data_IF_480980947117
#
_entry.id   IF_480980947117
#
_cell.length_a   1.000
_cell.length_b   1.000
_cell.length_c   1.000
_cell.angle_alpha   90.00
_cell.angle_beta   90.00
_cell.angle_gamma   90.00
#
_symmetry.space_group_name_H-M   'P 1'
#
loop_
_entity.id
_entity.type
_entity.pdbx_description
1 polymer ?
#
# COMPACT_ATOMS: atom_id res chain seq x y z
N UNK A 1 12.15 7.76 -26.57
CA UNK A 1 11.69 7.14 -25.31
C UNK A 1 10.80 7.01 -24.64
N UNK A 2 9.34 6.18 -25.15
CA UNK A 2 8.50 6.86 -24.33
C UNK A 2 8.07 7.03 -23.16
N UNK A 3 7.31 8.11 -22.76
CA UNK A 3 6.62 8.30 -21.77
C UNK A 3 6.04 7.76 -21.30
N UNK A 4 5.89 6.99 -20.30
CA UNK A 4 5.22 5.82 -20.10
C UNK A 4 4.21 6.68 -19.09
N UNK A 5 3.39 5.94 -19.60
CA UNK A 5 1.51 7.28 -19.02
C UNK A 5 2.03 7.00 -17.50
N UNK A 6 1.49 8.38 -16.20
CA UNK A 6 1.86 8.54 -15.15
C UNK A 6 0.75 7.18 -14.64
N UNK A 7 1.69 5.86 -13.95
CA UNK A 7 0.27 5.09 -13.11
C UNK A 7 -0.64 5.93 -12.79
N UNK A 8 -1.99 5.60 -12.95
CA UNK A 8 -2.74 6.02 -11.91
C UNK A 8 -2.78 5.79 -10.88
N UNK A 9 -2.85 6.46 -9.70
CA UNK A 9 -2.87 5.53 -8.36
C UNK A 9 -3.34 5.99 -7.67
N UNK A 10 -4.19 4.80 -7.20
CA UNK A 10 -5.76 5.21 -6.43
C UNK A 10 -5.82 4.79 -5.38
N UNK A 11 -6.45 5.09 -3.96
CA UNK A 11 -7.05 4.54 -2.94
C UNK A 11 -7.40 2.80 -3.29
N UNK A 12 -6.37 1.72 -2.14
CA UNK A 12 -6.43 0.35 -2.12
C UNK A 12 -5.41 -0.26 -3.39
N UNK A 13 -4.75 0.74 -4.03
CA UNK A 13 -3.42 0.48 -4.92
C UNK A 13 -2.45 -0.09 -4.50
N UNK A 14 -1.99 -1.33 -5.14
CA UNK A 14 -0.44 -2.02 -4.10
C UNK A 14 0.38 -1.94 -5.06
N UNK A 15 1.29 -1.05 -4.57
CA UNK A 15 2.47 -0.37 -5.31
C UNK A 15 3.82 -0.84 -4.90
N UNK A 16 4.92 -1.11 -5.70
CA UNK A 16 6.17 -1.38 -5.01
C UNK A 16 6.65 0.09 -4.59
N UNK A 17 7.17 0.07 -3.73
CA UNK A 17 8.26 1.08 -3.27
C UNK A 17 9.56 0.76 -3.10
N UNK A 18 10.50 1.58 -4.15
CA UNK A 18 11.79 1.69 -3.50
C UNK A 18 12.37 1.40 -2.15
N UNK A 19 13.01 1.04 -1.86
CA UNK A 19 13.68 1.34 -0.34
C UNK A 19 14.70 2.18 -0.29
N UNK A 20 14.67 3.16 0.95
CA UNK A 20 14.96 4.02 0.76
C UNK A 20 16.35 4.11 0.47
N UNK A 21 17.22 5.28 0.10
CA UNK A 21 18.66 5.34 -0.92
C UNK A 21 19.63 5.12 0.11
N UNK A 22 19.78 4.84 1.16
CA UNK A 22 20.82 4.55 2.29
C UNK A 22 20.71 3.38 2.95
N UNK A 23 19.37 2.63 2.23
CA UNK A 23 19.29 1.12 3.23
C UNK A 23 19.34 -0.21 2.93
N UNK A 24 20.11 0.26 1.84
CA UNK A 24 20.49 -1.20 1.14
C UNK A 24 19.42 -2.50 1.08
N UNK A 25 18.32 -1.83 1.01
CA UNK A 25 17.03 -3.10 1.47
C UNK A 25 16.27 -3.43 -0.05
N UNK A 26 15.73 -4.12 -0.16
CA UNK A 26 14.96 -4.63 -1.18
C UNK A 26 13.19 -4.04 -1.52
N UNK A 27 12.76 -3.92 -2.49
CA UNK A 27 11.61 -2.79 -2.73
C UNK A 27 10.64 -3.38 -1.76
N UNK A 28 9.58 -2.51 -1.60
CA UNK A 28 8.84 -3.06 -0.47
C UNK A 28 7.14 -2.93 -0.89
N UNK A 29 6.49 -3.85 -1.34
CA UNK A 29 5.24 -4.02 -1.31
C UNK A 29 4.21 -3.19 -0.52
N UNK A 30 3.59 -2.25 -0.71
CA UNK A 30 2.67 -1.76 -0.18
C UNK A 30 1.24 -0.99 -0.65
N UNK A 31 0.16 -1.24 0.19
CA UNK A 31 -1.08 -0.63 -0.33
C UNK A 31 -1.20 0.89 -0.08
N UNK A 32 -1.93 1.64 -0.97
CA UNK A 32 -2.37 3.00 -0.88
C UNK A 32 -3.74 3.30 -0.07
N UNK A 33 -3.69 4.12 0.98
CA UNK A 33 -4.34 4.48 1.97
C UNK A 33 -4.92 5.76 1.69
N UNK A 34 -4.02 6.90 0.78
CA UNK A 34 -4.25 8.30 0.06
C UNK A 34 -5.41 8.39 -0.32
N UNK A 35 -6.64 9.23 0.52
CA UNK A 35 -7.91 9.57 -0.61
C UNK A 35 -7.67 10.08 -1.76
N UNK A 36 -8.63 9.37 -2.95
CA UNK A 36 -8.40 9.68 -4.32
C UNK A 36 -8.15 11.02 -4.78
N UNK A 37 -9.23 12.21 -4.17
CA UNK A 37 -9.17 13.24 -4.06
C UNK A 37 -7.87 14.23 -4.02
N UNK A 38 -6.97 13.85 -3.14
CA UNK A 38 -5.42 13.68 -2.87
C UNK A 38 -4.29 13.38 -3.95
N UNK A 39 -4.65 12.26 -4.20
CA UNK A 39 -4.06 11.71 -5.19
C UNK A 39 -3.02 12.36 -6.49
N UNK A 40 -3.83 13.15 -6.85
CA UNK A 40 -3.12 13.99 -8.35
C UNK A 40 -1.95 15.22 -8.28
N UNK A 41 -2.61 15.58 -6.98
CA UNK A 41 -2.02 17.26 -6.53
C UNK A 41 -0.71 16.74 -5.81
N UNK A 42 -1.09 15.87 -4.67
CA UNK A 42 -0.17 16.10 -3.64
C UNK A 42 1.25 15.29 -4.12
N UNK A 43 2.69 15.67 -3.93
CA UNK A 43 3.98 15.23 -4.06
C UNK A 43 4.25 14.12 -3.36
N UNK A 44 3.09 13.65 -2.71
CA UNK A 44 3.46 12.66 -1.52
C UNK A 44 2.13 11.32 -1.78
N UNK A 45 2.32 10.30 -1.76
CA UNK A 45 1.47 9.38 -1.22
C UNK A 45 1.52 8.76 -0.08
N UNK A 46 0.33 8.72 0.75
CA UNK A 46 0.16 7.70 2.20
C UNK A 46 0.42 6.57 1.72
N UNK A 47 0.56 5.40 2.07
CA UNK A 47 0.97 3.82 2.48
C UNK A 47 0.98 3.40 3.26
N UNK A 48 0.06 2.12 3.45
CA UNK A 48 0.65 1.27 4.07
C UNK A 48 1.75 0.38 4.03
N UNK A 49 2.62 -0.50 4.58
CA UNK A 49 3.02 -1.58 4.05
C UNK A 49 2.89 -3.03 4.11
N UNK A 50 2.90 -4.04 3.75
CA UNK A 50 2.99 -5.28 3.19
C UNK A 50 3.79 -5.62 4.04
N UNK A 51 3.49 -7.11 4.71
CA UNK A 51 4.22 -8.24 4.88
C UNK A 51 3.90 -9.63 4.76
N UNK A 52 5.00 -10.61 4.11
CA UNK A 52 4.35 -11.82 4.35
C UNK A 52 4.43 -13.11 5.58
N UNK A 53 5.09 -11.62 6.72
CA UNK A 53 4.71 -12.47 8.53
C UNK A 53 3.57 -12.09 8.79
N UNK A 54 2.68 -13.46 8.49
CA UNK A 54 1.37 -13.45 8.43
C UNK A 54 0.93 -14.29 10.28
N UNK A 55 0.20 -13.78 11.00
CA UNK A 55 0.40 -13.95 12.44
C UNK A 55 0.62 -12.72 13.43
N UNK A 56 0.80 -11.14 13.30
CA UNK A 56 0.99 -10.12 14.05
C UNK A 56 -0.60 -9.86 14.67
N UNK A 57 -0.23 -9.40 15.77
CA UNK A 57 -1.36 -8.73 16.43
C UNK A 57 -2.97 -8.94 15.59
N UNK A 58 -3.80 -9.64 16.23
CA UNK A 58 -4.99 -9.87 15.47
C UNK A 58 -6.07 -8.23 15.87
N UNK A 59 -6.25 -7.32 16.23
CA UNK A 59 -6.65 -5.67 16.51
C UNK A 59 -6.60 -5.10 15.38
N UNK A 60 -5.50 -5.17 14.30
CA UNK A 60 -5.54 -4.95 13.56
C UNK A 60 -4.23 -4.54 11.97
N UNK A 61 -4.14 -5.57 11.84
CA UNK A 61 -3.71 -6.66 10.53
C UNK A 61 -4.70 -7.07 9.63
N UNK A 62 -4.66 -6.57 8.58
CA UNK A 62 -5.33 -7.06 7.39
C UNK A 62 -4.91 -7.98 6.76
N UNK A 63 -5.55 -9.20 6.32
CA UNK A 63 -4.38 -10.20 5.21
C UNK A 63 -5.16 -9.27 4.28
N UNK A 64 -4.89 -9.79 3.06
CA UNK A 64 -4.62 -9.84 1.17
C UNK A 64 -4.13 -10.91 0.83
N UNK A 65 -5.18 -11.92 0.54
CA UNK A 65 -4.53 -13.26 -0.17
C UNK A 65 -4.02 -13.00 -1.50
N UNK A 66 -3.09 -13.76 -1.81
CA UNK A 66 -2.84 -13.58 -3.52
C UNK A 66 -3.84 -14.00 -4.18
N UNK A 67 -3.96 -13.10 -5.45
CA UNK A 67 -5.26 -12.67 -6.03
C UNK A 67 -4.92 -12.38 -7.91
N UNK A 68 -5.64 -13.03 -8.58
CA UNK A 68 -4.86 -12.01 -10.34
C UNK A 68 -5.33 -10.68 -10.08
N UNK A 69 -6.05 -9.81 -9.88
CA UNK A 69 -6.12 -8.80 -9.03
C UNK A 69 -5.57 -7.58 -8.15
N UNK A 70 -5.11 -8.75 -7.49
CA UNK A 70 -3.95 -8.36 -6.16
C UNK A 70 -2.29 -7.93 -6.70
N UNK A 71 -2.35 -8.70 -7.63
CA UNK A 71 -0.84 -9.17 -8.33
C UNK A 71 0.58 -9.50 -7.25
N UNK A 72 -0.69 -10.23 -6.15
CA UNK A 72 0.04 -10.61 -4.88
C UNK A 72 0.46 -12.19 -5.17
N UNK A 73 2.15 -12.99 -4.76
CA UNK A 73 2.12 -14.11 -5.18
C UNK A 73 2.08 -15.13 -3.63
N UNK A 74 1.79 -14.66 -2.16
CA UNK A 74 1.81 -15.16 -1.43
C UNK A 74 0.46 -14.17 -0.43
N UNK A 75 0.29 -14.85 0.69
CA UNK A 75 -0.86 -14.48 1.56
C UNK A 75 -0.10 -13.29 1.56
N UNK A 76 -0.02 -11.83 2.69
CA UNK A 76 0.32 -11.10 3.19
C UNK A 76 -0.90 -10.03 3.72
N UNK A 77 -0.16 -9.31 4.95
CA UNK A 77 -0.89 -8.78 6.03
C UNK A 77 -0.51 -7.34 5.76
N UNK A 78 -1.33 -6.05 6.01
CA UNK A 78 -1.33 -4.61 5.82
C UNK A 78 -0.82 -4.47 7.22
N UNK A 79 0.15 -3.65 7.26
CA UNK A 79 0.71 -2.66 8.03
C UNK A 79 0.06 -1.45 8.48
N UNK A 80 -0.99 -1.40 9.29
CA UNK A 80 -1.69 -0.21 9.60
C UNK A 80 -1.07 0.44 10.82
N UNK A 81 -0.54 -0.06 11.33
CA UNK A 81 0.91 0.42 12.43
C UNK A 81 2.20 1.12 11.82
N UNK A 82 2.21 1.00 10.61
CA UNK A 82 3.24 1.42 9.57
C UNK A 82 2.64 2.28 8.50
N UNK A 83 1.92 3.08 8.54
CA UNK A 83 1.47 4.01 8.17
C UNK A 83 2.48 5.28 7.53
N UNK A 84 2.47 5.67 6.30
CA UNK A 84 3.92 6.57 6.44
C UNK A 84 3.82 7.12 4.86
N UNK A 85 3.86 8.31 4.63
CA UNK A 85 3.89 9.34 2.98
C UNK A 85 5.05 9.02 2.91
N UNK A 86 5.15 8.90 1.66
CA UNK A 86 6.42 8.78 0.53
C UNK A 86 6.12 9.80 -0.61
N UNK A 87 7.54 10.07 -1.36
CA UNK A 87 7.31 10.78 -2.38
C UNK A 87 7.30 9.81 -3.84
N UNK A 88 5.81 10.40 -4.25
CA UNK A 88 5.85 9.47 -5.59
C UNK A 88 6.60 9.12 -6.55
N UNK A 89 7.76 9.62 -6.88
CA UNK A 89 8.77 8.81 -7.36
C UNK A 89 9.08 7.48 -6.72
N UNK A 90 9.28 7.18 -5.66
CA UNK A 90 9.60 6.37 -4.88
C UNK A 90 8.99 4.87 -4.76
N UNK A 91 7.15 5.08 -5.87
CA UNK A 91 6.74 4.09 -6.25
C UNK A 91 6.96 3.24 -7.97
N UNK A 92 7.68 2.71 -7.70
CA UNK A 92 8.56 1.88 -8.98
C UNK A 92 7.62 1.40 -9.88
N UNK A 93 6.82 0.70 -9.30
CA UNK A 93 5.69 -0.04 -10.22
C UNK A 93 4.12 -0.36 -9.17
N UNK A 94 3.16 -0.37 -10.15
CA UNK A 94 1.54 -0.95 -9.66
C UNK A 94 1.95 -2.62 -10.06
N UNK A 95 1.36 -2.98 -8.60
CA UNK A 95 1.44 -4.11 -8.36
C UNK A 95 -0.18 -4.87 -8.86
N UNK A 96 -1.33 -4.63 -8.53
CA UNK A 96 -2.52 -4.77 -8.71
C UNK A 96 -3.28 -3.59 -7.65
N UNK A 97 -4.55 -4.22 -7.08
CA UNK A 97 -5.49 -3.65 -6.32
C UNK A 97 -5.91 -4.57 -5.13
N UNK A 98 -6.01 -4.23 -3.84
CA UNK A 98 -6.91 -4.62 -2.71
C UNK A 98 -8.54 -4.77 -3.70
N UNK A 99 -9.43 -5.66 -2.95
CA UNK A 99 -10.62 -5.29 -3.16
C UNK A 99 -11.31 -4.36 -2.48
N UNK A 100 -13.07 -4.06 -2.76
CA UNK A 100 -13.11 -3.19 -1.86
C UNK A 100 -13.34 -3.63 -0.22
N UNK A 101 -14.12 -4.93 -0.24
CA UNK A 101 -14.01 -5.49 1.23
C UNK A 101 -12.91 -5.30 2.00
N UNK A 102 -11.66 -5.41 1.19
CA UNK A 102 -10.27 -5.55 1.80
C UNK A 102 -10.13 -4.11 2.46
N UNK A 103 -9.97 -3.30 1.80
CA UNK A 103 -10.47 -1.50 2.03
C UNK A 103 -10.82 -1.18 2.84
N UNK A 104 -12.23 -1.88 2.89
CA UNK A 104 -13.39 -1.19 4.12
C UNK A 104 -12.89 -1.88 5.62
N UNK A 105 -12.01 -2.80 5.45
CA UNK A 105 -11.23 -3.66 6.92
C UNK A 105 -9.80 -2.74 7.08
N UNK A 106 -8.96 -2.23 5.45
CA UNK A 106 -8.28 -1.22 6.32
C UNK A 106 -8.59 0.03 6.64
N UNK A 107 -9.97 0.22 6.26
CA UNK A 107 -10.27 1.44 6.45
C UNK A 107 -10.54 1.88 7.95
N UNK A 108 -11.51 0.96 8.25
CA UNK A 108 -12.03 0.71 9.81
C UNK A 108 -10.80 0.34 10.49
N UNK A 109 -9.26 -0.15 10.65
CA UNK A 109 -8.34 -0.74 11.18
C UNK A 109 -7.45 0.45 11.22
N UNK A 110 -7.60 1.23 9.85
CA UNK A 110 -6.71 3.37 10.15
C UNK A 110 -7.76 3.53 11.49
N UNK A 111 -8.91 3.64 10.98
CA UNK A 111 -10.03 4.53 11.75
C UNK A 111 -9.31 4.48 13.93
N UNK A 112 -9.51 3.06 13.67
CA UNK A 112 -9.14 2.63 15.24
C UNK A 112 -7.74 2.80 15.46
N UNK A 113 -6.49 2.89 15.05
CA UNK A 113 -4.99 3.14 15.01
C UNK A 113 -5.45 4.94 15.59
N UNK A 114 -5.86 5.28 14.38
CA UNK A 114 -5.89 6.82 14.79
C UNK A 114 -6.66 7.17 15.87
N UNK A 115 -7.45 7.15 16.58
CA UNK A 115 -9.17 7.22 17.44
C UNK A 115 -9.36 7.82 16.58
N UNK A 116 -10.20 7.71 15.38
CA UNK A 116 -11.49 7.74 14.76
C UNK A 116 -12.42 7.52 14.31
#
# INVERSE_FOLDING_TARGET
MAVSDPVEIRHGAIVMVAAPDQAGGAPRACVVVQADLFNDSHATVTVCPLTTVVGGEVLFRVAISPQEHTGLTVECEVQVDRITSIRRHRIVKLVGHASATRMEQVDQALRRWLAL
#
